data_IF_918738642530
#
_entry.id   IF_918738642530
#
_cell.length_a   1.000
_cell.length_b   1.000
_cell.length_c   1.000
_cell.angle_alpha   90.00
_cell.angle_beta   90.00
_cell.angle_gamma   90.00
#
_symmetry.space_group_name_H-M   'P 1'
#
loop_
_entity.id
_entity.type
_entity.pdbx_description
1 polymer ?
#
# COMPACT_ATOMS: atom_id res chain seq x y z
N UNK A 1 -12.25 -15.21 11.41
CA UNK A 1 -11.83 -14.59 10.40
C UNK A 1 -11.84 -13.17 11.73
N UNK A 2 -10.66 -12.81 12.25
CA UNK A 2 -10.80 -11.41 13.10
C UNK A 2 -11.57 -10.14 12.14
N UNK A 3 -11.90 -9.05 12.63
CA UNK A 3 -12.96 -8.55 11.50
C UNK A 3 -12.03 -6.90 10.78
N UNK A 4 -11.15 -7.27 12.09
CA UNK A 4 -10.06 -6.42 12.07
C UNK A 4 -9.17 -6.97 10.75
N UNK A 5 -9.09 -7.90 10.01
CA UNK A 5 -7.96 -7.72 9.20
C UNK A 5 -8.86 -7.88 7.55
N UNK A 6 -10.41 -8.10 7.72
CA UNK A 6 -11.06 -7.52 6.79
C UNK A 6 -11.31 -6.13 5.97
N UNK A 7 -10.95 -5.40 7.03
CA UNK A 7 -11.09 -3.63 6.83
C UNK A 7 -9.66 -3.69 6.64
N UNK A 8 -8.48 -3.97 6.89
CA UNK A 8 -7.18 -4.08 6.97
C UNK A 8 -7.02 -4.25 4.96
N UNK A 9 -7.19 -5.57 4.76
CA UNK A 9 -7.61 -5.89 3.77
C UNK A 9 -8.12 -5.05 2.77
N UNK A 10 -9.29 -4.59 2.80
CA UNK A 10 -10.66 -3.93 2.13
C UNK A 10 -9.49 -2.14 2.19
N UNK A 11 -8.89 -2.15 3.14
CA UNK A 11 -7.81 -0.73 2.69
C UNK A 11 -7.02 -0.48 2.00
N UNK A 12 -5.86 -1.86 2.14
CA UNK A 12 -5.20 -2.29 1.03
C UNK A 12 -5.38 -1.90 -0.09
N UNK A 13 -6.43 -2.78 -0.61
CA UNK A 13 -6.90 -2.80 -1.66
C UNK A 13 -7.66 -1.62 -2.61
N UNK A 14 -8.20 -1.18 -1.54
CA UNK A 14 -8.64 0.30 -2.11
C UNK A 14 -7.80 1.16 -2.63
N UNK A 15 -6.68 1.45 -1.97
CA UNK A 15 -5.35 2.05 -2.23
C UNK A 15 -4.61 1.34 -2.83
N UNK A 16 -4.15 0.37 -3.22
CA UNK A 16 -3.46 -0.42 -4.44
C UNK A 16 -4.57 0.20 -5.82
N UNK A 17 -5.89 -0.14 -5.83
CA UNK A 17 -6.81 0.66 -6.58
C UNK A 17 -6.47 1.36 -7.12
N UNK A 18 -6.49 2.82 -6.23
CA UNK A 18 -6.39 4.27 -6.24
C UNK A 18 -4.77 4.58 -6.88
N UNK A 19 -3.79 3.86 -6.52
CA UNK A 19 -2.70 4.48 -7.10
C UNK A 19 -2.30 3.61 -8.72
N UNK A 20 -2.75 2.96 -8.82
CA UNK A 20 -3.26 2.15 -10.38
C UNK A 20 -3.96 2.71 -11.18
N UNK A 21 -5.11 3.22 -10.84
CA UNK A 21 -5.71 4.26 -11.77
C UNK A 21 -5.08 5.40 -11.65
N UNK A 22 -4.86 6.28 -10.82
CA UNK A 22 -3.51 7.24 -10.31
C UNK A 22 -2.68 7.50 -9.94
N UNK A 23 -1.58 7.11 -10.88
CA UNK A 23 -0.15 6.81 -10.44
C UNK A 23 0.55 8.10 -10.27
N UNK A 24 -0.06 9.41 -11.03
CA UNK A 24 0.28 10.89 -10.55
C UNK A 24 -0.47 11.35 -9.30
N UNK A 25 -0.79 10.58 -8.65
CA UNK A 25 -0.68 11.14 -7.24
C UNK A 25 0.48 10.49 -6.46
N UNK A 26 1.48 9.68 -6.90
CA UNK A 26 2.93 9.73 -5.94
C UNK A 26 3.95 10.45 -5.95
N UNK A 27 3.73 11.28 -7.93
CA UNK A 27 4.51 12.45 -8.14
C UNK A 27 4.37 13.58 -7.27
N UNK A 28 3.04 13.86 -6.63
CA UNK A 28 2.78 15.26 -5.55
C UNK A 28 3.56 15.28 -4.86
N UNK A 29 4.52 14.37 -4.41
CA UNK A 29 4.90 14.18 -3.17
C UNK A 29 4.83 14.46 -2.05
N UNK A 30 3.30 14.14 -1.71
CA UNK A 30 2.87 14.14 -0.58
C UNK A 30 2.94 13.90 0.65
N UNK A 31 2.99 14.63 1.63
CA UNK A 31 3.07 13.68 3.37
C UNK A 31 2.43 12.85 3.20
N UNK A 32 1.08 12.26 2.60
CA UNK A 32 0.75 11.19 3.07
C UNK A 32 1.30 9.28 1.86
N UNK A 33 2.31 10.40 1.15
CA UNK A 33 3.44 9.48 0.33
C UNK A 33 4.17 9.02 1.29
N UNK A 34 5.52 9.94 1.71
CA UNK A 34 6.06 9.95 2.65
C UNK A 34 5.50 8.98 3.74
N UNK A 35 4.40 9.13 4.55
CA UNK A 35 4.12 8.75 5.85
C UNK A 35 3.55 7.22 5.33
N UNK A 36 2.67 6.42 3.65
CA UNK A 36 2.56 5.50 3.42
C UNK A 36 4.23 4.55 3.08
N UNK A 37 4.62 5.77 3.00
CA UNK A 37 6.36 4.75 2.73
C UNK A 37 7.21 4.14 4.00
N UNK A 38 7.24 5.01 5.29
CA UNK A 38 7.42 4.82 5.97
C UNK A 38 6.71 3.07 6.86
N UNK A 39 5.15 3.61 6.93
CA UNK A 39 4.40 2.63 7.05
C UNK A 39 4.22 1.19 6.41
N UNK A 40 4.38 1.19 5.25
CA UNK A 40 4.90 0.14 4.33
C UNK A 40 5.61 -1.07 4.77
N UNK A 41 6.79 -1.00 5.52
CA UNK A 41 7.69 -2.31 6.01
C UNK A 41 6.71 -2.51 6.85
N UNK A 42 6.28 -1.95 8.04
CA UNK A 42 5.89 -2.22 9.13
C UNK A 42 4.24 -3.69 8.88
N UNK A 43 3.84 -3.02 8.04
CA UNK A 43 2.68 -3.65 7.04
C UNK A 43 2.49 -4.99 6.55
N UNK A 44 4.14 -5.10 5.93
CA UNK A 44 4.55 -6.05 5.34
C UNK A 44 4.98 -6.98 6.33
N UNK A 45 5.48 -6.74 7.09
CA UNK A 45 5.69 -7.81 8.51
C UNK A 45 4.77 -8.31 9.11
N UNK A 46 3.45 -7.91 8.78
CA UNK A 46 2.59 -8.62 9.53
C UNK A 46 2.17 -10.46 9.18
N UNK A 47 2.48 -10.95 9.72
CA UNK A 47 2.43 -12.25 9.71
C UNK A 47 0.72 -12.52 9.26
N UNK A 48 -0.54 -12.63 9.67
CA UNK A 48 -1.56 -12.64 9.46
C UNK A 48 -2.05 -11.86 7.63
N UNK A 49 -1.14 -11.22 7.10
CA UNK A 49 -1.73 -10.74 5.65
C UNK A 49 -2.05 -12.40 5.02
N UNK A 50 -3.02 -11.93 3.73
CA UNK A 50 -3.62 -12.74 2.74
C UNK A 50 -2.53 -12.55 1.43
N UNK A 51 -2.23 -13.51 1.21
CA UNK A 51 -1.34 -14.00 -0.18
C UNK A 51 -1.80 -12.46 -1.10
N UNK A 52 -2.95 -12.35 -1.13
CA UNK A 52 -3.53 -11.26 -2.37
C UNK A 52 -2.72 -9.58 -1.64
N UNK A 53 -3.16 -9.11 0.32
CA UNK A 53 -3.25 -8.01 0.47
C UNK A 53 -0.87 -7.74 0.25
N UNK A 54 -0.63 -9.19 0.14
CA UNK A 54 0.91 -8.56 0.65
C UNK A 54 1.46 -8.65 -1.17
N UNK A 55 0.67 -9.11 -1.83
CA UNK A 55 1.58 -8.85 -3.69
C UNK A 55 0.77 -7.20 -3.69
N UNK A 56 -0.89 -7.04 -3.14
CA UNK A 56 -0.61 -5.45 -3.47
C UNK A 56 -0.17 -4.16 -2.18
N UNK A 57 0.52 -4.58 -1.49
CA UNK A 57 1.34 -4.00 -0.85
C UNK A 57 2.86 -3.46 -1.18
N UNK A 58 2.97 -4.94 -1.83
CA UNK A 58 4.54 -4.96 -3.06
C UNK A 58 4.28 -4.58 -4.24
N UNK A 59 3.05 -4.66 -4.34
CA UNK A 59 2.90 -3.20 -6.00
C UNK A 59 2.87 -2.03 -5.08
N UNK A 60 2.21 -1.60 -3.75
CA UNK A 60 2.49 -0.08 -3.48
C UNK A 60 3.96 0.31 -3.47
N UNK A 61 4.87 -0.13 -2.60
CA UNK A 61 6.04 -0.26 -2.42
C UNK A 61 6.97 0.12 -4.05
N UNK A 62 6.82 -0.63 -4.90
CA UNK A 62 7.42 -0.90 -6.15
C UNK A 62 6.97 0.96 -6.79
N UNK A 63 5.67 1.14 -6.60
CA UNK A 63 5.07 2.19 -8.08
C UNK A 63 5.52 3.81 -7.16
N UNK A 64 6.02 3.34 -5.71
CA UNK A 64 6.81 4.40 -4.64
C UNK A 64 8.06 4.50 -5.34
N UNK A 65 8.92 3.40 -5.39
CA UNK A 65 10.08 3.42 -5.65
C UNK A 65 10.29 4.29 -7.05
N UNK A 66 9.47 3.76 -7.98
CA UNK A 66 9.32 3.91 -9.30
C UNK A 66 9.08 5.55 -9.41
N UNK A 67 8.24 5.97 -8.59
CA UNK A 67 7.67 7.20 -8.61
C UNK A 67 9.08 8.77 -7.78
N UNK A 68 9.76 7.77 -6.99
CA UNK A 68 11.38 8.88 -7.22
C UNK A 68 12.29 8.51 -7.57
N UNK A 69 12.68 7.60 -8.68
CA UNK A 69 13.55 7.31 -9.72
C UNK A 69 13.74 8.81 -10.52
#
# INVERSE_FOLDING_TARGET
MTPEHGFFDLNVHTLWALLVARPAVLRSGSTSVRSLRTQLPVMLDTQELTARTRRELDGIRYAIRLAEA
#
